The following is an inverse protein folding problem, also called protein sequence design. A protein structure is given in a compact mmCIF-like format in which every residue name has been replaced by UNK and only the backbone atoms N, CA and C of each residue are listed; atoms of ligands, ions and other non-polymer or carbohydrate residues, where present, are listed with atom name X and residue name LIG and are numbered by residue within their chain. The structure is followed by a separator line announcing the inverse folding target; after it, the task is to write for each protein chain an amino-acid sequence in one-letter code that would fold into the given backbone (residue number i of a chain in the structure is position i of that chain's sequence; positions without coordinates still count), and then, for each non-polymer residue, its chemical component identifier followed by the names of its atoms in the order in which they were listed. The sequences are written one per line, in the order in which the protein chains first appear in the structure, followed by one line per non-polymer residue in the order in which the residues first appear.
data_IF_547161994030
#
_entry.id   IF_547161994030
#
_cell.length_a   1.000
_cell.length_b   1.000
_cell.length_c   1.000
_cell.angle_alpha   90.00
_cell.angle_beta   90.00
_cell.angle_gamma   90.00
#
_symmetry.space_group_name_H-M   'P 1'
#
loop_
_entity.id
_entity.type
_entity.pdbx_description
1 polymer ?
#
# COMPACT_ATOMS: atom_id res chain seq x y z
N UNK A 1 41.37 -58.65 -17.88
CA UNK A 1 41.25 -59.63 -17.91
C UNK A 1 40.27 -60.16 -18.73
N UNK A 2 39.73 -60.82 -19.21
CA UNK A 2 38.70 -61.81 -20.12
C UNK A 2 37.05 -61.25 -19.97
N UNK A 3 36.51 -60.56 -20.76
CA UNK A 3 35.02 -60.33 -21.40
C UNK A 3 34.02 -61.68 -20.87
N UNK A 4 32.76 -60.90 -20.58
CA UNK A 4 31.43 -62.11 -21.12
C UNK A 4 30.70 -61.60 -21.46
N UNK A 5 30.23 -61.83 -23.08
CA UNK A 5 29.49 -62.06 -23.50
C UNK A 5 27.67 -61.68 -23.63
N UNK A 6 27.54 -60.66 -24.75
CA UNK A 6 26.42 -60.10 -25.55
C UNK A 6 25.91 -62.17 -26.26
N UNK A 7 24.53 -61.91 -25.62
CA UNK A 7 23.83 -62.10 -26.96
C UNK A 7 22.56 -61.21 -27.08
N UNK A 8 22.02 -60.85 -28.33
CA UNK A 8 20.44 -60.12 -28.95
C UNK A 8 19.65 -60.99 -28.92
N UNK A 9 18.72 -61.23 -28.79
CA UNK A 9 17.81 -60.28 -29.87
C UNK A 9 16.10 -60.08 -29.74
N UNK A 10 15.55 -59.03 -29.24
CA UNK A 10 14.48 -58.44 -30.60
C UNK A 10 13.25 -59.13 -29.79
N UNK A 11 12.30 -57.98 -29.26
CA UNK A 11 11.01 -57.98 -30.16
C UNK A 11 10.18 -56.91 -29.37
N UNK A 12 9.39 -55.65 -30.32
CA UNK A 12 9.15 -54.69 -30.46
C UNK A 12 7.32 -54.50 -30.23
N UNK A 13 7.03 -53.35 -30.02
CA UNK A 13 6.36 -53.07 -28.93
C UNK A 13 4.84 -53.10 -29.00
N UNK A 14 4.09 -52.49 -28.31
CA UNK A 14 2.55 -52.57 -28.23
C UNK A 14 2.48 -51.29 -27.25
N UNK A 15 2.07 -50.48 -27.86
CA UNK A 15 1.59 -49.30 -26.89
C UNK A 15 0.54 -49.64 -26.18
N UNK A 16 0.48 -49.60 -24.81
CA UNK A 16 -0.93 -48.04 -23.99
C UNK A 16 -0.48 -47.19 -23.48
N UNK A 17 -1.08 -46.51 -23.89
CA UNK A 17 -0.84 -44.74 -23.47
C UNK A 17 -1.09 -44.72 -21.81
N UNK A 18 -1.12 -44.32 -20.85
CA UNK A 18 -1.33 -43.68 -19.73
C UNK A 18 0.28 -43.81 -18.81
N UNK A 19 0.31 -42.62 -18.42
CA UNK A 19 0.67 -41.98 -17.04
C UNK A 19 1.59 -40.81 -17.61
N UNK A 20 0.83 -39.74 -17.52
CA UNK A 20 1.23 -38.30 -17.67
C UNK A 20 1.11 -38.57 -15.79
N UNK A 21 1.85 -38.62 -14.95
CA UNK A 21 2.42 -38.45 -13.42
C UNK A 21 2.68 -36.56 -13.16
N UNK A 22 1.65 -36.09 -12.69
CA UNK A 22 1.77 -35.45 -11.49
C UNK A 22 2.78 -34.37 -11.16
N UNK A 23 3.04 -33.33 -11.93
CA UNK A 23 3.73 -32.28 -11.15
C UNK A 23 2.57 -31.74 -10.62
N UNK A 24 1.90 -31.81 -9.78
CA UNK A 24 1.07 -30.88 -9.27
C UNK A 24 1.77 -29.85 -8.51
N UNK A 25 2.49 -28.59 -8.57
CA UNK A 25 3.53 -28.06 -8.28
C UNK A 25 2.10 -27.61 -6.55
N UNK A 26 2.89 -27.84 -5.27
CA UNK A 26 2.71 -27.39 -4.22
C UNK A 26 2.85 -25.37 -4.39
N UNK A 27 1.64 -25.09 -5.20
CA UNK A 27 1.00 -23.47 -4.45
C UNK A 27 0.87 -23.04 -3.09
N UNK A 28 2.02 -22.87 -2.50
CA UNK A 28 0.99 -22.15 -1.11
C UNK A 28 -0.30 -21.75 -1.52
N UNK A 29 -1.22 -22.39 -1.42
CA UNK A 29 -2.42 -21.54 -0.97
C UNK A 29 -2.27 -20.87 0.57
N UNK A 30 -1.75 -19.56 0.20
CA UNK A 30 -1.93 -18.50 1.00
C UNK A 30 -3.12 -18.25 0.87
N UNK A 31 -4.28 -18.44 2.18
CA UNK A 31 -5.47 -17.89 1.93
C UNK A 31 -5.24 -16.15 1.86
N UNK A 32 -5.28 -15.72 0.45
CA UNK A 32 -5.87 -14.53 0.28
C UNK A 32 -7.25 -14.08 0.93
N UNK A 33 -6.86 -13.63 2.45
CA UNK A 33 -8.19 -12.79 2.42
C UNK A 33 -8.58 -12.35 1.34
N UNK A 34 -10.01 -12.47 0.81
CA UNK A 34 -10.75 -12.36 -0.82
C UNK A 34 -10.64 -10.36 -0.80
N UNK A 35 -9.44 -10.33 -1.65
CA UNK A 35 -9.29 -9.08 -1.45
C UNK A 35 -10.26 -8.01 -2.45
N UNK A 36 -10.97 -7.29 -2.33
CA UNK A 36 -11.92 -6.64 -3.09
C UNK A 36 -11.09 -6.58 -4.95
N UNK A 37 -12.37 -7.09 -5.38
CA UNK A 37 -11.51 -7.22 -6.94
C UNK A 37 -11.26 -6.31 -7.05
N UNK A 38 -11.84 -5.07 -6.90
CA UNK A 38 -11.65 -3.84 -7.52
C UNK A 38 -10.59 -2.86 -7.43
N UNK A 39 -9.91 -3.82 -5.99
CA UNK A 39 -8.54 -2.75 -5.18
C UNK A 39 -7.53 -3.61 -6.26
N UNK A 40 -7.45 -5.30 -5.79
CA UNK A 40 -7.00 -6.18 -6.02
C UNK A 40 -6.02 -5.41 -7.43
N UNK A 41 -7.12 -5.24 -8.85
CA UNK A 41 -7.10 -4.73 -10.05
C UNK A 41 -6.30 -3.56 -10.30
N UNK A 42 -6.07 -2.56 -9.28
CA UNK A 42 -5.54 -1.23 -9.14
C UNK A 42 -3.97 -1.75 -8.60
N UNK A 43 -3.59 -2.49 -7.48
CA UNK A 43 -2.58 -3.08 -6.90
C UNK A 43 -1.63 -3.52 -7.68
N UNK A 44 -2.31 -4.57 -9.04
CA UNK A 44 -1.73 -5.67 -9.55
C UNK A 44 -1.07 -4.94 -10.76
N UNK A 45 -1.71 -3.73 -11.39
CA UNK A 45 -1.58 -3.28 -12.03
C UNK A 45 -0.51 -1.95 -12.16
N UNK A 46 -0.13 -1.66 -10.95
CA UNK A 46 0.78 -0.63 -10.09
C UNK A 46 2.22 -1.38 -10.09
N UNK A 47 3.12 -0.15 -9.90
CA UNK A 47 4.38 -0.86 -9.95
C UNK A 47 4.68 -0.87 -8.15
N UNK A 48 5.18 -1.58 -7.37
CA UNK A 48 5.38 -1.97 -6.03
C UNK A 48 6.61 -1.10 -5.73
N UNK A 49 6.28 -0.22 -4.60
CA UNK A 49 7.24 0.62 -4.22
C UNK A 49 8.18 0.03 -3.21
N UNK A 50 9.59 -0.24 -3.37
CA UNK A 50 10.44 -0.76 -2.41
C UNK A 50 10.73 -0.04 -0.79
N UNK A 51 10.09 1.34 -0.67
CA UNK A 51 9.86 2.00 0.43
C UNK A 51 10.34 3.31 0.19
N UNK A 52 9.03 3.65 1.24
CA UNK A 52 8.47 5.56 1.04
C UNK A 52 9.82 6.52 1.36
N UNK A 53 10.46 6.03 2.37
CA UNK A 53 11.25 7.10 2.49
C UNK A 53 12.55 7.78 1.28
N UNK A 54 13.23 6.23 0.92
CA UNK A 54 13.97 6.37 -0.01
C UNK A 54 13.15 6.70 -1.25
N UNK A 55 12.00 6.40 -1.43
CA UNK A 55 11.50 7.33 -2.84
C UNK A 55 11.26 8.64 -2.34
N UNK A 56 11.01 9.07 -1.31
CA UNK A 56 10.57 10.65 -1.48
C UNK A 56 11.93 11.44 -1.30
N UNK A 57 12.65 11.04 -0.54
CA UNK A 57 14.05 11.37 -0.71
C UNK A 57 14.57 11.69 -2.58
N UNK A 58 14.78 10.58 -2.79
CA UNK A 58 14.73 10.91 -4.74
C UNK A 58 13.96 12.05 -5.32
N UNK A 59 12.57 11.98 -4.82
CA UNK A 59 11.53 12.61 -5.54
C UNK A 59 11.42 14.11 -4.82
N UNK A 60 12.27 14.22 -4.04
CA UNK A 60 11.86 15.62 -3.35
C UNK A 60 13.06 16.20 -3.94
N UNK A 61 14.82 15.62 -3.56
CA UNK A 61 15.83 15.84 -4.11
C UNK A 61 16.16 17.16 -2.71
N UNK A 62 16.87 16.77 -1.86
CA UNK A 62 17.69 17.58 -1.24
C UNK A 62 18.71 18.64 -1.83
N UNK A 63 18.40 19.37 -2.88
CA UNK A 63 19.79 20.23 -3.17
C UNK A 63 19.71 21.82 -2.57
N UNK A 64 19.55 22.00 -1.49
CA UNK A 64 19.80 23.09 -0.71
C UNK A 64 20.68 22.81 0.10
N UNK A 65 21.87 23.58 -0.65
CA UNK A 65 23.29 23.72 0.74
C UNK A 65 24.70 23.83 -0.15
N UNK A 66 25.62 24.51 0.41
CA UNK A 66 26.95 24.80 0.06
C UNK A 66 27.60 23.63 -0.84
N UNK A 67 27.67 22.43 -0.01
CA UNK A 67 27.56 20.93 -0.27
C UNK A 67 27.26 20.06 -0.90
N UNK A 68 26.14 20.83 -2.08
CA UNK A 68 24.87 19.60 -2.51
C UNK A 68 25.76 19.18 -4.26
N UNK A 69 25.47 18.26 -4.59
CA UNK A 69 26.10 18.33 -5.88
C UNK A 69 25.44 18.74 -7.09
N UNK A 70 26.43 19.68 -8.36
CA UNK A 70 25.60 20.24 -9.30
C UNK A 70 24.82 19.23 -9.28
N UNK A 71 24.74 18.73 -10.09
CA UNK A 71 23.84 17.31 -10.59
C UNK A 71 22.63 16.86 -9.93
N UNK A 72 22.58 17.40 -8.31
CA UNK A 72 21.47 16.83 -7.23
C UNK A 72 20.05 17.49 -8.45
N UNK A 73 19.63 18.60 -8.90
CA UNK A 73 18.85 18.91 -9.29
C UNK A 73 17.84 18.34 -10.54
N UNK A 74 18.81 18.24 -11.43
CA UNK A 74 18.93 17.15 -12.66
C UNK A 74 18.21 15.90 -11.94
N UNK A 75 19.27 15.43 -11.25
CA UNK A 75 18.81 13.59 -11.16
C UNK A 75 17.59 13.75 -10.61
N UNK A 76 17.11 14.65 -9.48
CA UNK A 76 15.89 14.80 -9.01
C UNK A 76 14.62 15.04 -9.76
N UNK A 77 14.76 15.90 -10.90
CA UNK A 77 14.06 15.90 -11.81
C UNK A 77 13.97 14.56 -13.09
N UNK A 78 15.03 13.89 -13.56
CA UNK A 78 14.87 12.99 -14.09
C UNK A 78 14.25 11.50 -13.03
N UNK A 79 14.33 11.92 -12.31
CA UNK A 79 13.63 10.69 -10.91
C UNK A 79 12.19 11.13 -10.87
N UNK A 80 11.86 12.04 -11.10
CA UNK A 80 10.02 12.71 -11.64
C UNK A 80 9.59 12.62 -12.71
N UNK A 81 10.30 12.48 -13.55
CA UNK A 81 9.81 12.32 -14.83
C UNK A 81 9.80 11.00 -15.00
N UNK A 82 10.35 9.79 -14.66
CA UNK A 82 10.33 8.56 -14.60
C UNK A 82 9.31 8.09 -14.13
N UNK A 83 8.87 8.85 -13.09
CA UNK A 83 7.08 8.13 -12.04
C UNK A 83 6.19 9.20 -12.31
N UNK A 84 6.62 10.15 -13.53
CA UNK A 84 5.18 11.14 -13.91
C UNK A 84 4.23 10.12 -14.29
N UNK A 85 2.67 10.29 -14.11
CA UNK A 85 1.80 9.26 -14.32
C UNK A 85 1.52 7.75 -14.24
N UNK A 86 3.14 7.48 -13.14
CA UNK A 86 2.78 6.00 -12.96
C UNK A 86 2.18 5.71 -11.45
N UNK A 87 1.40 4.92 -11.13
CA UNK A 87 0.69 4.00 -10.06
C UNK A 87 1.80 3.74 -9.42
N UNK A 88 1.61 3.87 -7.96
CA UNK A 88 2.95 3.20 -7.38
C UNK A 88 1.86 2.49 -6.44
N UNK A 89 2.62 1.41 -5.76
CA UNK A 89 1.57 0.64 -4.48
C UNK A 89 2.19 0.36 -3.39
N UNK A 90 2.03 0.78 -2.17
CA UNK A 90 2.72 0.21 -1.02
C UNK A 90 1.68 -0.16 0.26
N UNK A 91 2.46 -0.84 1.07
CA UNK A 91 2.14 -1.13 2.40
C UNK A 91 2.55 -0.75 3.43
N UNK A 92 1.44 -0.14 4.33
CA UNK A 92 1.04 0.44 5.97
C UNK A 92 1.58 -0.32 6.34
N UNK A 93 2.38 -0.83 7.32
CA UNK A 93 1.97 -1.93 8.32
C UNK A 93 1.42 -1.27 9.21
N UNK A 94 1.44 -2.24 10.65
CA UNK A 94 0.47 -2.12 11.44
C UNK A 94 1.41 -1.01 12.44
N UNK A 95 2.57 -0.60 12.68
CA UNK A 95 3.67 0.29 13.50
C UNK A 95 3.20 1.58 12.87
N UNK A 96 3.08 1.71 11.52
CA UNK A 96 2.97 2.72 10.92
C UNK A 96 1.63 3.39 10.08
N UNK A 97 0.87 2.72 10.91
CA UNK A 97 -0.22 3.22 10.25
C UNK A 97 -1.19 3.94 11.60
N UNK A 98 -0.49 5.00 11.71
CA UNK A 98 -0.99 5.90 12.73
C UNK A 98 -1.80 7.25 12.10
N UNK A 99 -2.10 7.17 10.30
CA UNK A 99 -3.29 8.05 10.01
C UNK A 99 -4.38 7.20 9.91
N UNK A 100 -4.67 6.37 10.31
CA UNK A 100 -5.97 5.69 10.66
C UNK A 100 -6.80 5.55 11.98
N UNK A 101 -7.69 6.12 12.31
CA UNK A 101 -8.15 5.83 13.72
C UNK A 101 -10.03 5.82 13.31
N UNK A 102 -10.80 5.77 14.16
CA UNK A 102 -11.74 5.22 14.53
C UNK A 102 -12.87 6.84 14.30
N UNK A 103 -13.87 6.69 13.45
CA UNK A 103 -14.61 7.49 13.40
C UNK A 103 -16.00 7.21 14.41
N UNK A 104 -17.31 7.84 14.03
CA UNK A 104 -18.48 7.67 14.64
C UNK A 104 -18.81 6.36 14.47
N UNK A 105 -19.51 6.15 15.05
CA UNK A 105 -20.51 4.47 15.23
C UNK A 105 -22.06 3.88 15.47
N UNK A 106 -22.49 3.67 14.60
CA UNK A 106 -23.93 3.70 15.23
C UNK A 106 -24.21 2.30 16.22
N UNK A 107 -25.10 2.02 17.23
CA UNK A 107 -25.00 1.05 17.64
C UNK A 107 -26.36 0.48 17.05
N UNK A 108 -27.35 1.01 16.24
CA UNK A 108 -28.30 0.51 15.81
C UNK A 108 -28.59 -0.01 14.34
N UNK A 109 -27.31 0.10 14.02
CA UNK A 109 -27.26 -0.19 12.39
C UNK A 109 -25.85 -1.22 12.28
N UNK A 110 -24.83 -1.09 13.39
CA UNK A 110 -23.56 -1.55 13.54
C UNK A 110 -22.72 -0.78 12.57
N UNK A 111 -22.78 0.11 11.97
CA UNK A 111 -22.06 1.13 10.97
C UNK A 111 -21.09 1.80 11.86
N UNK A 112 -19.69 1.37 10.83
CA UNK A 112 -18.55 2.31 11.40
C UNK A 112 -18.11 3.51 10.56
N UNK A 113 -17.25 4.32 10.75
CA UNK A 113 -16.64 5.18 9.94
C UNK A 113 -15.08 4.85 10.31
N UNK A 114 -14.01 4.77 9.75
CA UNK A 114 -12.72 4.83 10.00
C UNK A 114 -12.38 6.36 8.81
N UNK A 115 -11.61 7.15 9.90
CA UNK A 115 -11.22 8.85 9.12
C UNK A 115 -9.53 8.01 9.37
N UNK A 116 -8.91 8.77 7.96
CA UNK A 116 -8.02 8.52 7.54
C UNK A 116 -7.41 9.87 6.80
N UNK A 117 -6.49 10.17 7.99
CA UNK A 117 -5.64 11.70 7.38
C UNK A 117 -4.39 10.67 6.19
N UNK A 118 -4.89 12.06 5.45
CA UNK A 118 -4.01 11.28 3.89
C UNK A 118 -2.42 11.44 3.95
N UNK A 119 -2.00 11.62 5.09
CA UNK A 119 -0.58 12.40 5.74
C UNK A 119 0.53 10.93 5.96
N UNK A 120 1.46 10.37 5.03
CA UNK A 120 2.26 9.23 5.01
C UNK A 120 3.86 9.48 5.20
N UNK A 121 4.10 9.48 6.40
CA UNK A 121 5.50 9.73 6.66
C UNK A 121 6.36 9.08 5.85
N UNK A 122 7.73 9.40 5.11
CA UNK A 122 8.78 8.68 5.45
C UNK A 122 10.19 9.87 4.93
N UNK A 123 11.23 9.63 6.42
CA UNK A 123 12.00 9.84 6.81
C UNK A 123 11.70 11.61 7.34
N UNK A 124 12.56 12.22 6.35
CA UNK A 124 12.56 13.75 6.92
C UNK A 124 11.12 14.54 5.78
N UNK A 125 9.98 13.79 5.05
CA UNK A 125 9.07 14.16 4.00
C UNK A 125 8.20 13.01 4.49
N UNK A 126 7.17 13.95 3.84
CA UNK A 126 5.93 12.93 3.58
C UNK A 126 5.37 13.00 2.18
N UNK A 127 4.46 11.96 2.02
CA UNK A 127 3.24 11.98 0.81
C UNK A 127 2.13 12.49 0.91
N UNK A 128 1.27 13.12 0.81
CA UNK A 128 0.02 13.17 0.69
C UNK A 128 -1.35 13.10 -0.55
N UNK A 129 -2.51 13.13 0.42
CA UNK A 129 -3.81 13.16 -1.01
C UNK A 129 -3.47 14.77 -0.90
N UNK A 130 -3.15 14.69 -2.66
CA UNK A 130 -3.12 16.31 -2.85
C UNK A 130 -2.22 17.23 -2.00
N UNK A 131 -2.21 18.53 -2.22
CA UNK A 131 -1.58 19.40 -1.77
C UNK A 131 -1.73 20.13 -0.25
N UNK A 132 -0.93 20.15 0.84
CA UNK A 132 -1.37 20.96 1.92
C UNK A 132 -0.86 22.46 2.07
N UNK A 133 -2.06 23.22 2.30
CA UNK A 133 -1.88 24.51 2.28
C UNK A 133 -1.53 25.03 3.30
N UNK A 134 -1.75 24.86 4.49
CA UNK A 134 -1.86 25.15 5.74
C UNK A 134 -1.13 24.43 6.86
N UNK A 135 -0.35 24.99 8.02
CA UNK A 135 -0.24 24.13 9.29
C UNK A 135 -1.14 24.43 10.54
N UNK A 136 -0.86 23.34 11.21
CA UNK A 136 -1.48 23.57 12.88
C UNK A 136 -0.77 24.75 13.36
N UNK A 137 -0.90 24.77 14.57
CA UNK A 137 -0.33 25.34 15.68
C UNK A 137 1.07 24.63 16.28
N UNK A 138 1.35 23.46 15.98
CA UNK A 138 2.12 22.50 16.19
C UNK A 138 3.04 22.72 14.88
N UNK A 139 2.78 23.59 13.91
CA UNK A 139 3.65 23.05 12.37
C UNK A 139 3.36 21.84 11.43
N UNK A 140 1.96 20.76 11.80
CA UNK A 140 1.98 19.74 11.11
C UNK A 140 0.73 20.41 10.21
N UNK A 141 0.72 19.51 8.87
CA UNK A 141 0.17 19.98 7.60
C UNK A 141 -1.26 19.51 7.77
N UNK A 142 -2.12 20.35 7.41
CA UNK A 142 -3.66 20.13 7.82
C UNK A 142 -4.25 19.55 6.39
N UNK A 143 -4.91 18.31 6.83
CA UNK A 143 -5.25 17.59 5.55
C UNK A 143 -7.02 17.45 5.68
N UNK A 144 -7.84 17.54 4.98
CA UNK A 144 -9.14 17.41 4.51
C UNK A 144 -9.06 15.69 4.86
N UNK A 145 -9.85 14.63 6.22
CA UNK A 145 -10.02 13.48 5.89
C UNK A 145 -10.69 12.81 4.93
N UNK A 146 -9.74 11.55 4.64
CA UNK A 146 -11.08 10.77 4.07
C UNK A 146 -11.91 9.12 4.71
N UNK A 147 -12.68 9.39 4.79
CA UNK A 147 -13.46 8.47 5.31
C UNK A 147 -13.99 6.92 4.34
N UNK A 148 -14.07 6.08 5.57
CA UNK A 148 -14.64 4.50 4.89
C UNK A 148 -15.55 4.16 5.71
N UNK A 149 -16.45 3.60 5.51
CA UNK A 149 -17.73 3.06 6.23
C UNK A 149 -17.40 1.22 6.28
N UNK A 150 -18.32 0.91 7.19
CA UNK A 150 -18.31 -0.52 7.30
C UNK A 150 -19.53 -1.22 8.21
N UNK A 151 -19.28 -2.54 8.58
CA UNK A 151 -20.27 -2.98 9.46
C UNK A 151 -19.82 -3.93 10.16
N UNK A 152 -19.97 -3.54 11.82
CA UNK A 152 -19.25 -4.71 12.39
C UNK A 152 -19.48 -5.82 12.05
N UNK A 153 -18.14 -7.19 11.93
CA UNK A 153 -18.47 -8.57 12.13
C UNK A 153 -19.81 -8.81 13.02
N UNK A 154 -19.92 -9.95 12.80
CA UNK A 154 -20.55 -10.83 14.16
C UNK A 154 -19.69 -10.77 15.22
N UNK A 155 -20.32 -11.00 16.48
CA UNK A 155 -19.66 -10.81 17.58
C UNK A 155 -18.47 -9.94 18.01
N UNK A 156 -18.84 -8.22 17.13
CA UNK A 156 -17.83 -7.22 17.64
C UNK A 156 -18.55 -6.50 17.98
N UNK A 157 -18.33 -5.63 19.17
CA UNK A 157 -19.03 -4.62 19.62
C UNK A 157 -17.55 -3.08 19.27
N UNK A 158 -18.14 -2.23 19.70
CA UNK A 158 -17.34 -0.77 19.37
C UNK A 158 -15.93 -0.48 19.69
N UNK A 159 -16.02 -1.28 21.23
CA UNK A 159 -14.56 -1.62 22.43
C UNK A 159 -13.65 -2.36 21.45
N UNK A 160 -14.18 -3.59 21.13
CA UNK A 160 -13.60 -4.32 20.18
C UNK A 160 -12.71 -3.75 19.21
N UNK A 161 -12.98 -2.82 18.17
CA UNK A 161 -13.30 -2.23 17.00
C UNK A 161 -12.38 -0.83 17.43
N UNK A 162 -12.20 -0.13 18.34
CA UNK A 162 -11.39 0.79 18.71
C UNK A 162 -10.66 0.39 19.16
N UNK A 163 -10.03 -0.85 19.67
CA UNK A 163 -9.17 -1.78 20.79
C UNK A 163 -8.25 -1.91 19.31
N UNK A 164 -8.64 -2.17 18.01
CA UNK A 164 -8.21 -2.48 16.68
C UNK A 164 -6.66 -1.07 16.50
N UNK A 165 -7.73 -0.15 16.66
CA UNK A 165 -6.77 0.82 16.23
C UNK A 165 -5.43 1.53 17.43
N UNK A 166 -6.26 1.30 18.16
CA UNK A 166 -5.23 1.49 19.96
C UNK A 166 -3.79 0.38 19.92
N UNK A 167 -4.29 -0.99 19.44
CA UNK A 167 -3.69 -1.91 19.76
C UNK A 167 -2.74 -2.02 18.35
N UNK A 168 -3.04 -0.90 17.29
CA UNK A 168 -1.75 -1.13 16.00
C UNK A 168 -2.56 -2.63 15.37
N UNK A 169 -3.38 -2.73 15.13
CA UNK A 169 -4.14 -4.01 14.79
C UNK A 169 -4.96 -3.92 13.10
N UNK A 170 -4.35 -2.91 12.96
CA UNK A 170 -5.12 -2.44 11.44
C UNK A 170 -3.64 -2.33 10.58
N UNK A 171 -3.46 -2.05 9.03
CA UNK A 171 -2.57 -1.93 7.96
C UNK A 171 -3.74 -1.47 6.92
N UNK A 172 -3.07 -0.13 5.93
CA UNK A 172 -3.45 -0.35 4.78
C UNK A 172 -2.55 -0.53 3.47
N UNK A 173 -3.46 -0.70 2.91
CA UNK A 173 -2.27 -0.48 1.37
C UNK A 173 -3.05 0.40 0.61
N UNK A 174 -2.12 0.81 0.10
CA UNK A 174 -2.26 2.21 -0.72
C UNK A 174 -2.37 1.93 -1.70
N UNK A 175 -3.00 2.59 -3.04
CA UNK A 175 -2.29 3.08 -4.54
C UNK A 175 -2.46 4.02 -4.87
N UNK A 176 -1.29 4.65 -5.35
CA UNK A 176 -1.24 6.26 -5.51
C UNK A 176 -0.13 6.80 -7.04
N UNK A 177 -0.76 7.72 -7.40
CA UNK A 177 0.40 8.43 -8.31
C UNK A 177 0.71 9.33 -8.19
N UNK A 178 2.14 10.02 -8.20
CA UNK A 178 2.91 11.00 -7.51
C UNK A 178 2.49 12.07 -8.48
N UNK A 179 2.58 13.07 -7.47
CA UNK A 179 2.18 14.53 -8.56
C UNK A 179 3.73 15.59 -8.59
N UNK A 180 4.19 16.00 -7.20
CA UNK A 180 4.58 17.21 -7.19
C UNK A 180 4.89 17.29 -6.15
N UNK A 181 6.49 18.08 -5.70
CA UNK A 181 6.44 18.63 -4.65
C UNK A 181 5.75 19.61 -4.02
N UNK A 182 5.43 19.43 -2.88
CA UNK A 182 5.09 20.30 -1.91
C UNK A 182 6.05 21.30 -0.80
N UNK A 183 6.07 22.59 -0.65
CA UNK A 183 6.81 22.73 0.85
C UNK A 183 5.58 23.72 1.39
N UNK A 184 5.92 24.02 3.10
CA UNK A 184 4.87 24.28 3.93
C UNK A 184 6.63 24.86 4.78
N UNK A 185 5.62 26.42 5.69
CA UNK A 185 6.97 27.02 6.88
C UNK A 185 6.66 26.00 7.66
N UNK A 186 7.74 25.70 8.49
CA UNK A 186 7.88 25.49 9.74
C UNK A 186 8.12 25.92 10.70
N UNK A 187 6.88 25.87 12.10
CA UNK A 187 7.01 26.35 13.23
C UNK A 187 8.50 26.53 13.72
N UNK A 188 9.69 27.72 14.28
CA UNK A 188 10.53 27.71 14.51
C UNK A 188 11.58 27.90 13.20
N UNK A 189 11.46 28.12 11.80
CA UNK A 189 11.82 28.52 10.69
C UNK A 189 12.36 27.27 9.65
N UNK A 190 12.41 27.38 8.59
CA UNK A 190 12.94 26.65 7.72
C UNK A 190 11.46 26.03 7.05
N UNK A 191 11.67 24.62 6.33
CA UNK A 191 10.42 24.57 5.31
C UNK A 191 10.35 23.12 6.04
N UNK A 192 9.07 22.32 5.53
CA UNK A 192 8.62 20.84 5.72
C UNK A 192 8.29 20.66 4.13
N UNK A 193 9.01 19.31 3.94
CA UNK A 193 8.76 19.45 2.17
C UNK A 193 7.94 17.96 1.94
N UNK A 194 7.54 17.52 0.79
CA UNK A 194 6.82 16.43 0.74
C UNK A 194 6.34 16.19 -0.75
N UNK A 195 5.64 14.92 -0.94
CA UNK A 195 5.11 14.45 -2.31
C UNK A 195 3.57 14.86 -2.13
N UNK A 196 3.07 15.82 -3.09
CA UNK A 196 1.74 15.40 -3.28
C UNK A 196 1.44 14.34 -4.37
N UNK A 197 0.39 13.58 -3.83
CA UNK A 197 0.09 12.55 -4.79
C UNK A 197 -1.66 12.50 -4.77
N UNK A 198 -1.98 11.91 -5.95
CA UNK A 198 -3.11 11.44 -5.61
C UNK A 198 -3.51 10.13 -5.73
N UNK A 199 -4.36 9.61 -4.47
CA UNK A 199 -4.62 8.27 -3.91
C UNK A 199 -5.63 7.74 -5.16
N UNK A 200 -5.73 6.44 -5.55
CA UNK A 200 -6.58 5.78 -6.46
C UNK A 200 -7.17 4.77 -5.76
N UNK A 201 -6.84 3.87 -4.57
CA UNK A 201 -7.08 3.47 -4.08
C UNK A 201 -6.47 3.27 -2.30
N UNK A 202 -6.87 2.54 -1.44
CA UNK A 202 -7.22 2.55 0.15
C UNK A 202 -7.96 1.32 0.58
N UNK A 203 -7.12 0.16 0.70
CA UNK A 203 -7.75 -0.66 1.63
C UNK A 203 -7.69 -0.84 3.06
N UNK A 204 -7.95 -0.74 4.11
CA UNK A 204 -8.52 -0.74 5.39
C UNK A 204 -8.36 -1.88 5.65
N UNK A 205 -7.47 -3.29 6.41
CA UNK A 205 -7.72 -4.27 7.19
C UNK A 205 -7.15 -4.85 8.18
N UNK A 206 -8.00 -5.69 9.06
CA UNK A 206 -6.91 -6.15 9.66
C UNK A 206 -5.99 -6.71 9.81
N UNK A 207 -4.51 -6.43 10.69
CA UNK A 207 -3.09 -6.85 10.27
C UNK A 207 -3.12 -8.14 10.69
N UNK A 208 -3.76 -8.88 11.57
CA UNK A 208 -3.26 -10.16 11.06
C UNK A 208 -4.40 -11.37 10.45
N UNK A 209 -5.15 -10.95 10.26
CA UNK A 209 -6.24 -11.87 9.36
C UNK A 209 -6.20 -11.62 8.43
N UNK A 210 -6.20 -10.00 7.42
CA UNK A 210 -6.48 -9.72 6.73
C UNK A 210 -7.84 -9.31 6.22
N UNK A 211 -8.80 -9.33 6.81
CA UNK A 211 -9.93 -9.00 7.27
C UNK A 211 -10.55 -7.82 6.35
N UNK A 212 -10.80 -6.96 5.45
CA UNK A 212 -11.33 -5.67 5.03
C UNK A 212 -12.19 -5.14 6.21
N UNK A 213 -11.79 -4.09 6.54
CA UNK A 213 -12.44 -3.17 7.47
C UNK A 213 -12.98 -1.58 7.04
N UNK A 214 -12.10 -1.83 5.27
CA UNK A 214 -12.97 -0.53 4.82
C UNK A 214 -12.23 -0.46 3.61
N UNK A 215 -13.13 0.14 2.11
CA UNK A 215 -12.49 0.81 0.97
C UNK A 215 -12.59 2.06 0.54
N UNK A 216 -11.46 3.01 0.40
CA UNK A 216 -11.33 3.71 -0.70
C UNK A 216 -11.25 3.89 -1.76
N UNK A 217 -12.37 4.25 -2.93
CA UNK A 217 -11.82 4.62 -4.51
C UNK A 217 -12.03 5.35 -5.36
N UNK A 218 -10.87 5.86 -5.88
CA UNK A 218 -11.31 6.88 -6.76
C UNK A 218 -12.11 8.37 -6.11
N UNK A 219 -11.92 8.77 -5.32
CA UNK A 219 -12.25 9.77 -4.71
C UNK A 219 -13.26 9.69 -3.19
N UNK A 220 -13.78 8.43 -3.10
CA UNK A 220 -15.07 8.07 -2.07
C UNK A 220 -14.65 7.40 -1.36
N UNK A 221 -15.53 6.80 -0.64
CA UNK A 221 -16.01 5.53 0.62
C UNK A 221 -16.77 4.63 -0.90
N UNK A 222 -16.53 3.42 -0.72
CA UNK A 222 -16.77 2.14 -2.14
C UNK A 222 -17.56 1.60 -1.46
N UNK A 223 -17.76 1.46 -0.16
CA UNK A 223 -18.82 0.86 1.12
C UNK A 223 -20.14 1.60 0.77
N UNK A 224 -19.54 2.86 0.53
CA UNK A 224 -21.30 3.72 1.28
C UNK A 224 -22.35 3.33 0.39
N UNK A 225 -23.55 2.69 0.41
CA UNK A 225 -24.31 3.23 -0.13
C UNK A 225 -24.99 4.17 -0.88
N UNK A 226 -24.97 4.20 -2.13
CA UNK A 226 -25.52 5.06 -3.34
C UNK A 226 -27.13 5.80 -2.49
#
# INVERSE_FOLDING_TARGET
MAPWNFHRSLEPPVLSRFLVALAAVLLPTLALADVDPRFAKLRDESEPLGGLGAFLEKYVGACEGALVDPQCKAQAEAFRKKYQGKQLYMIVTEDDANMLAPGPYSPATGEYTINITPFFPGGRYAMTHGTPKKTDANGNPVMPLLTVTGTLPEGWNIQMFSRMFSMRGVRAQVVFTPQSVWSLPKKGGGKNYGVTARIDGLLVSEGRTGGQLGLWLNGKDANARR
#
